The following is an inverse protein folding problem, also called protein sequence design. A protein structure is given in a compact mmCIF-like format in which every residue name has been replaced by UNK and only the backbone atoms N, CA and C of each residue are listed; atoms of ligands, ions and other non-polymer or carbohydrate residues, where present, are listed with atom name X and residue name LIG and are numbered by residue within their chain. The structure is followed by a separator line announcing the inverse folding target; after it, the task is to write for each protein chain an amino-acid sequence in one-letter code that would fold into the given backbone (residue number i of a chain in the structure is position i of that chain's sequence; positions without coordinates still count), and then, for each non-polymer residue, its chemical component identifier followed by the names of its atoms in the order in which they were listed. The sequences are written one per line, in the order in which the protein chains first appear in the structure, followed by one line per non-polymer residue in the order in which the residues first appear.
data_IF_345720388389
#
_entry.id   IF_345720388389
#
_cell.length_a   1.000
_cell.length_b   1.000
_cell.length_c   1.000
_cell.angle_alpha   90.00
_cell.angle_beta   90.00
_cell.angle_gamma   90.00
#
_symmetry.space_group_name_H-M   'P 1'
#
loop_
_entity.id
_entity.type
_entity.pdbx_description
1 polymer ?
#
# COMPACT_ATOMS: atom_id res chain seq x y z
N UNK A 1 -17.10 13.90 -1.72
CA UNK A 1 -17.24 12.82 -2.39
C UNK A 1 -16.45 11.71 -1.62
N UNK A 2 -16.77 10.23 -1.21
CA UNK A 2 -15.68 9.51 -0.81
C UNK A 2 -14.97 9.30 -1.82
N UNK A 3 -13.53 8.72 -1.79
CA UNK A 3 -12.11 8.50 -2.67
C UNK A 3 -12.71 7.17 -3.16
N UNK A 4 -12.02 6.76 -4.06
CA UNK A 4 -11.94 5.79 -4.78
C UNK A 4 -10.73 5.10 -4.06
N UNK A 5 -10.31 3.36 -4.07
CA UNK A 5 -9.44 2.78 -3.68
C UNK A 5 -8.88 1.81 -4.62
N UNK A 6 -7.60 1.72 -4.75
CA UNK A 6 -6.69 0.93 -5.53
C UNK A 6 -5.81 0.10 -4.96
N UNK A 7 -6.22 -1.27 -5.16
CA UNK A 7 -5.20 -2.04 -4.80
C UNK A 7 -4.65 -3.05 -5.51
N UNK A 8 -3.01 -3.76 -5.42
CA UNK A 8 -2.81 -5.48 -6.00
C UNK A 8 -3.58 -6.31 -5.71
N UNK A 9 -4.07 -7.30 -6.19
CA UNK A 9 -4.08 -8.41 -5.65
C UNK A 9 -3.93 -9.67 -5.68
N UNK A 10 -2.69 -9.87 -5.11
CA UNK A 10 -1.96 -11.45 -5.53
C UNK A 10 -2.46 -12.03 -4.34
N UNK A 11 -3.42 -13.03 -4.65
CA UNK A 11 -3.83 -13.77 -3.55
C UNK A 11 -3.69 -15.97 -4.69
N UNK A 12 -2.98 -15.94 -5.18
CA UNK A 12 -2.42 -17.46 -5.50
C UNK A 12 -3.22 -18.19 -5.26
N UNK A 13 -3.23 -18.34 -3.80
CA UNK A 13 -3.80 -19.57 -3.00
C UNK A 13 -4.82 -19.08 -2.07
N UNK A 14 -5.77 -17.93 -2.76
CA UNK A 14 -7.03 -17.24 -2.02
C UNK A 14 -7.04 -17.39 -0.82
N UNK A 15 -6.39 -17.02 0.01
CA UNK A 15 -5.80 -16.75 1.63
C UNK A 15 -6.46 -15.11 1.59
N UNK A 16 -6.54 -14.30 0.85
CA UNK A 16 -6.93 -13.24 1.27
C UNK A 16 -8.39 -13.03 0.41
N UNK A 17 -8.91 -13.63 -0.35
CA UNK A 17 -10.34 -13.38 -1.21
C UNK A 17 -11.55 -13.63 0.11
N UNK A 18 -11.58 -14.64 0.82
CA UNK A 18 -12.65 -14.22 2.08
C UNK A 18 -12.70 -13.41 3.16
N UNK A 19 -11.23 -13.09 2.98
CA UNK A 19 -11.25 -11.22 3.50
C UNK A 19 -11.77 -10.48 2.82
N UNK A 20 -11.59 -10.42 1.40
CA UNK A 20 -12.32 -9.05 0.55
C UNK A 20 -13.51 -9.27 0.40
N UNK A 21 -14.34 -10.72 0.74
CA UNK A 21 -15.75 -10.81 0.02
C UNK A 21 -16.71 -10.38 1.83
N UNK A 22 -15.76 -10.75 2.94
CA UNK A 22 -16.17 -10.05 4.37
C UNK A 22 -16.32 -8.94 3.96
N UNK A 23 -15.38 -7.83 3.91
CA UNK A 23 -15.17 -6.83 3.77
C UNK A 23 -15.49 -5.75 2.66
N UNK A 24 -16.56 -6.43 1.93
CA UNK A 24 -16.85 -5.92 0.82
C UNK A 24 -18.21 -4.43 1.25
N UNK A 25 -19.19 -4.74 2.22
CA UNK A 25 -20.25 -3.89 2.60
C UNK A 25 -19.19 -2.30 3.19
N UNK A 26 -18.20 -2.78 4.17
CA UNK A 26 -17.47 -1.66 4.68
C UNK A 26 -17.03 -0.96 3.24
N UNK A 27 -16.01 -1.80 2.74
CA UNK A 27 -15.36 -1.17 1.61
C UNK A 27 -16.55 -0.17 0.68
N UNK A 28 -17.63 -0.73 0.40
CA UNK A 28 -18.76 0.47 -0.51
C UNK A 28 -18.88 1.39 0.36
N UNK A 29 -19.07 1.31 1.81
CA UNK A 29 -19.11 2.91 2.67
C UNK A 29 -18.41 4.04 2.48
N UNK A 30 -17.19 3.20 2.52
CA UNK A 30 -15.75 3.76 2.41
C UNK A 30 -15.34 4.81 1.12
N UNK A 31 -15.86 3.72 -0.28
CA UNK A 31 -15.25 4.26 -1.30
C UNK A 31 -16.00 4.15 -2.20
N UNK A 32 -16.05 5.35 -3.34
CA UNK A 32 -16.91 5.17 -4.37
C UNK A 32 -16.78 3.93 -5.23
N UNK A 33 -16.12 2.99 -5.76
CA UNK A 33 -15.46 1.88 -6.54
C UNK A 33 -13.87 1.62 -6.25
N UNK A 34 -13.74 0.29 -6.09
CA UNK A 34 -12.09 -0.37 -6.08
C UNK A 34 -11.71 -1.05 -7.60
N UNK A 35 -10.42 -0.02 -7.93
CA UNK A 35 -9.69 -0.56 -8.60
C UNK A 35 -8.61 -1.72 -8.08
N UNK A 36 -8.40 -2.48 -9.24
CA UNK A 36 -8.11 -3.98 -9.00
C UNK A 36 -7.10 -4.58 -10.02
N UNK A 37 -5.96 -5.23 -9.94
CA UNK A 37 -5.55 -5.85 -10.45
C UNK A 37 -5.35 -7.29 -10.41
N UNK A 38 -5.77 -8.60 -10.61
CA UNK A 38 -5.10 -9.62 -9.98
C UNK A 38 -4.29 -10.03 -11.21
N UNK A 39 -2.63 -10.69 -10.78
CA UNK A 39 -2.04 -11.21 -11.79
C UNK A 39 -2.04 -12.55 -12.49
N UNK A 40 -1.26 -12.88 -13.29
CA UNK A 40 -1.73 -13.87 -13.58
C UNK A 40 -2.16 -15.33 -13.03
N UNK A 41 -1.15 -15.46 -12.25
CA UNK A 41 -1.66 -16.67 -10.98
C UNK A 41 -2.75 -16.46 -10.55
N UNK A 42 -3.39 -15.48 -9.56
CA UNK A 42 -4.19 -15.37 -9.12
C UNK A 42 -5.87 -14.88 -9.92
N UNK A 43 -5.52 -14.72 -10.83
CA UNK A 43 -6.63 -14.61 -11.95
C UNK A 43 -7.17 -16.08 -12.50
N UNK A 44 -6.20 -17.58 -12.46
CA UNK A 44 -6.25 -18.61 -12.86
C UNK A 44 -7.68 -19.15 -12.09
N UNK A 45 -8.51 -18.41 -10.99
CA UNK A 45 -9.42 -18.46 -9.92
C UNK A 45 -10.65 -18.24 -10.67
N UNK A 46 -10.87 -19.04 -11.64
CA UNK A 46 -12.68 -18.58 -12.40
C UNK A 46 -13.62 -18.20 -11.05
N UNK A 47 -14.11 -18.75 -9.79
CA UNK A 47 -14.50 -18.23 -8.45
C UNK A 47 -14.42 -16.77 -8.63
N UNK A 48 -12.98 -16.30 -8.29
CA UNK A 48 -12.38 -14.76 -8.02
C UNK A 48 -12.94 -14.32 -8.79
N UNK A 49 -12.75 -14.33 -10.07
CA UNK A 49 -12.52 -13.59 -11.50
C UNK A 49 -14.62 -12.86 -11.76
N UNK A 50 -15.19 -14.56 -11.94
CA UNK A 50 -17.08 -14.77 -11.52
C UNK A 50 -17.33 -13.54 -10.44
N UNK A 51 -16.82 -13.45 -9.45
CA UNK A 51 -17.28 -12.73 -7.96
C UNK A 51 -16.84 -11.54 -8.31
N UNK A 52 -16.17 -11.09 -8.85
CA UNK A 52 -15.17 -9.41 -9.49
C UNK A 52 -16.14 -8.99 -10.30
N UNK A 53 -16.38 -9.54 -11.32
CA UNK A 53 -17.42 -9.28 -12.34
C UNK A 53 -19.27 -9.36 -12.08
N UNK A 54 -18.84 -10.02 -10.91
CA UNK A 54 -20.59 -9.25 -10.99
C UNK A 54 -20.88 -8.10 -9.79
N UNK A 55 -20.16 -7.55 -9.53
CA UNK A 55 -20.38 -6.22 -8.54
C UNK A 55 -19.61 -4.87 -9.64
N UNK A 56 -20.36 -4.23 -9.71
CA UNK A 56 -19.99 -3.11 -10.22
C UNK A 56 -19.24 -2.19 -9.59
N UNK A 57 -18.73 -2.40 -8.32
CA UNK A 57 -17.88 -1.71 -7.38
C UNK A 57 -16.47 -2.20 -8.10
N UNK A 58 -16.57 -3.04 -8.51
CA UNK A 58 -14.79 -3.34 -9.01
C UNK A 58 -14.51 -3.19 -10.15
N UNK A 59 -13.80 -2.49 -10.67
CA UNK A 59 -13.25 -1.76 -11.87
C UNK A 59 -11.69 -2.83 -11.86
N UNK A 60 -11.89 -3.89 -12.65
CA UNK A 60 -10.93 -4.85 -13.10
C UNK A 60 -9.74 -4.48 -14.20
N UNK A 61 -8.67 -4.48 -13.90
CA UNK A 61 -7.11 -4.26 -14.97
C UNK A 61 -6.82 -5.73 -14.98
N UNK A 62 -7.34 -6.54 -16.46
CA UNK A 62 -6.48 -7.75 -16.81
C UNK A 62 -5.19 -6.99 -16.99
N UNK A 63 -4.16 -8.63 -16.81
CA UNK A 63 -2.45 -8.13 -17.13
C UNK A 63 -2.69 -9.84 -17.92
N UNK A 64 -1.58 -9.48 -18.95
CA UNK A 64 -1.64 -10.28 -20.10
C UNK A 64 -0.57 -11.07 -20.11
N UNK A 65 0.74 -10.42 -19.04
CA UNK A 65 2.19 -11.13 -18.95
C UNK A 65 2.28 -11.11 -17.72
N UNK A 66 3.39 -12.19 -16.77
CA UNK A 66 4.06 -11.93 -15.91
C UNK A 66 4.56 -10.56 -15.41
N UNK A 67 4.73 -9.82 -14.73
CA UNK A 67 5.53 -8.71 -14.18
C UNK A 67 5.88 -8.88 -12.90
N UNK A 68 7.08 -8.46 -12.80
CA UNK A 68 7.98 -7.90 -11.46
C UNK A 68 6.58 -7.10 -10.36
N UNK A 69 6.94 -6.78 -8.84
CA UNK A 69 5.94 -6.53 -8.07
C UNK A 69 5.63 -4.96 -8.84
N UNK A 70 7.29 -4.41 -8.71
CA UNK A 70 6.47 -2.81 -8.74
C UNK A 70 5.60 -2.32 -10.35
N UNK A 71 6.03 -3.01 -11.48
CA UNK A 71 5.71 -3.30 -12.26
C UNK A 71 4.22 -3.41 -12.49
N UNK A 72 4.14 -4.78 -11.82
CA UNK A 72 2.46 -4.59 -11.60
C UNK A 72 1.37 -3.43 -10.89
N UNK A 73 2.35 -2.91 -9.48
CA UNK A 73 1.48 -2.05 -8.80
C UNK A 73 1.54 -0.82 -9.96
N UNK A 74 2.70 -0.49 -10.34
CA UNK A 74 2.38 0.56 -11.79
C UNK A 74 1.27 0.80 -12.56
N UNK A 75 1.10 -0.82 -13.11
CA UNK A 75 0.30 -0.94 -13.94
C UNK A 75 -1.43 -0.67 -14.01
N UNK A 76 -1.50 -0.97 -12.29
CA UNK A 76 -2.43 -0.95 -11.69
C UNK A 76 -2.97 1.14 -11.40
N UNK A 77 -2.01 1.33 -10.77
CA UNK A 77 -2.25 2.51 -10.15
C UNK A 77 -2.29 3.69 -11.78
N UNK A 78 -1.46 3.36 -12.75
CA UNK A 78 -1.66 4.49 -14.06
C UNK A 78 -2.95 3.76 -14.79
N UNK A 79 -3.49 2.35 -14.67
CA UNK A 79 -4.92 2.44 -15.08
C UNK A 79 -6.22 3.15 -14.24
N UNK A 80 -5.66 2.99 -12.91
CA UNK A 80 -6.61 3.45 -12.09
C UNK A 80 -6.72 5.20 -12.03
N UNK A 81 -5.69 5.86 -12.51
CA UNK A 81 -5.72 7.25 -12.90
C UNK A 81 -5.98 7.44 -13.89
N UNK A 82 -6.07 6.79 -14.92
CA UNK A 82 -6.39 7.09 -16.45
C UNK A 82 -8.25 6.61 -16.48
N UNK A 83 -8.57 5.85 -15.30
CA UNK A 83 -9.90 5.65 -15.38
C UNK A 83 -10.85 7.02 -14.51
N UNK A 84 -10.46 7.08 -13.32
CA UNK A 84 -10.67 8.31 -12.56
C UNK A 84 -10.78 9.89 -13.17
N UNK A 85 -11.94 9.97 -12.76
CA UNK A 85 -11.74 11.98 -13.07
C UNK A 85 -10.63 12.69 -12.36
N UNK A 86 -10.39 13.85 -12.97
CA UNK A 86 -8.60 14.24 -12.65
C UNK A 86 -8.22 14.21 -11.12
N UNK A 87 -9.65 14.95 -10.35
CA UNK A 87 -10.20 15.38 -9.22
C UNK A 87 -10.51 14.30 -7.73
N UNK A 88 -10.83 13.59 -8.61
CA UNK A 88 -10.90 12.35 -8.01
C UNK A 88 -9.81 11.67 -7.18
N UNK A 89 -9.85 11.32 -5.58
CA UNK A 89 -8.90 10.99 -4.87
C UNK A 89 -9.09 9.74 -4.90
N UNK A 90 -7.93 9.19 -4.98
CA UNK A 90 -7.62 7.57 -4.94
C UNK A 90 -7.04 7.13 -3.84
N UNK A 91 -7.22 6.32 -3.00
CA UNK A 91 -6.54 5.44 -1.76
C UNK A 91 -5.69 4.45 -2.37
N UNK A 92 -4.15 4.37 -2.35
CA UNK A 92 -3.71 3.16 -2.86
C UNK A 92 -3.35 2.36 -1.80
N UNK A 93 -3.65 1.53 -1.34
CA UNK A 93 -3.78 0.37 -0.25
C UNK A 93 -2.82 -0.90 -0.89
N UNK A 94 -3.14 -1.77 0.44
CA UNK A 94 -2.95 -3.35 -0.05
C UNK A 94 -3.76 -4.22 0.89
N UNK A 95 -4.43 -5.29 0.12
CA UNK A 95 -5.53 -5.71 0.60
C UNK A 95 -5.20 -6.67 1.97
N UNK A 96 -3.83 -7.15 2.51
CA UNK A 96 -3.53 -7.50 3.54
C UNK A 96 -3.85 -6.49 4.91
N UNK A 97 -3.51 -4.87 4.31
CA UNK A 97 -3.69 -4.22 4.99
C UNK A 97 -4.93 -4.24 5.07
N UNK A 98 -5.72 -3.65 4.66
CA UNK A 98 -6.96 -3.33 4.34
C UNK A 98 -7.96 -4.34 5.01
N UNK A 99 -7.31 -5.81 4.97
CA UNK A 99 -8.70 -6.65 5.50
C UNK A 99 -8.11 -6.73 7.35
N UNK A 100 -6.94 -6.20 8.00
CA UNK A 100 -6.50 -6.18 9.09
C UNK A 100 -7.29 -4.40 9.90
N UNK A 101 -6.80 -3.71 9.18
CA UNK A 101 -7.32 -2.33 9.46
C UNK A 101 -8.98 -2.64 9.62
N UNK A 102 -10.01 -3.37 8.79
CA UNK A 102 -11.33 -3.65 8.87
C UNK A 102 -11.78 -4.81 9.58
N UNK A 103 -11.00 -5.54 10.29
CA UNK A 103 -11.07 -6.80 10.84
C UNK A 103 -10.57 -6.31 12.24
N UNK A 104 -9.48 -5.74 12.21
CA UNK A 104 -8.81 -5.74 13.68
C UNK A 104 -9.63 -4.61 14.87
N UNK A 105 -9.01 -4.63 15.70
CA UNK A 105 -9.49 -3.50 17.05
C UNK A 105 -9.47 -2.00 16.61
N UNK A 106 -8.67 -1.88 15.55
CA UNK A 106 -8.81 -0.34 15.17
C UNK A 106 -9.87 -0.01 13.75
N UNK A 107 -10.54 -0.93 13.49
CA UNK A 107 -11.91 -0.77 12.57
C UNK A 107 -12.35 0.26 13.01
N UNK A 108 -13.10 1.38 13.87
CA UNK A 108 -13.21 2.49 14.02
C UNK A 108 -12.56 3.45 13.85
N UNK A 109 -11.33 3.64 14.30
CA UNK A 109 -10.31 4.59 13.80
C UNK A 109 -10.12 4.94 12.25
N UNK A 110 -10.08 3.23 11.44
CA UNK A 110 -9.99 3.37 9.84
C UNK A 110 -10.97 4.46 9.08
N UNK A 111 -11.94 3.52 9.91
CA UNK A 111 -13.57 4.33 9.30
C UNK A 111 -13.17 5.60 9.39
N UNK A 112 -12.75 6.34 10.45
CA UNK A 112 -13.08 7.10 10.74
C UNK A 112 -12.17 8.38 10.22
N UNK A 113 -11.02 8.07 9.91
CA UNK A 113 -9.57 8.45 9.32
C UNK A 113 -9.87 8.76 7.42
N UNK A 114 -10.69 7.55 6.77
CA UNK A 114 -10.73 7.29 5.58
C UNK A 114 -12.07 8.24 5.28
N UNK A 115 -13.18 8.28 6.15
CA UNK A 115 -14.56 9.20 6.09
C UNK A 115 -14.09 10.51 6.18
N UNK A 116 -12.96 11.20 6.48
CA UNK A 116 -12.48 12.37 6.67
C UNK A 116 -11.15 12.97 5.71
N UNK A 117 -11.01 12.41 5.10
CA UNK A 117 -9.99 12.69 3.93
C UNK A 117 -10.92 13.71 2.95
N UNK A 118 -10.34 14.83 3.45
CA UNK A 118 -10.69 16.14 2.39
C UNK A 118 -9.87 16.35 1.23
N UNK A 119 -10.26 17.28 0.02
CA UNK A 119 -9.60 17.38 -1.02
C UNK A 119 -8.04 18.13 -0.68
N UNK A 120 -8.59 18.50 0.20
CA UNK A 120 -7.32 19.76 0.90
C UNK A 120 -6.09 18.73 1.45
N UNK A 121 -5.84 17.56 1.77
CA UNK A 121 -5.17 17.11 2.37
C UNK A 121 -3.95 15.86 1.97
N UNK A 122 -4.67 16.19 0.61
CA UNK A 122 -3.64 14.74 -0.24
C UNK A 122 -2.61 15.76 -1.29
N UNK A 123 -1.97 15.58 -1.45
CA UNK A 123 -1.34 13.94 -1.24
C UNK A 123 -1.02 13.77 -0.12
N UNK A 124 -1.40 12.57 0.34
CA UNK A 124 -1.53 12.09 2.02
C UNK A 124 -0.91 10.53 2.24
N UNK A 125 0.60 10.49 3.27
CA UNK A 125 1.28 9.04 3.35
C UNK A 125 -0.03 8.81 5.06
N UNK A 126 -0.88 8.05 5.36
CA UNK A 126 -0.95 7.26 6.71
C UNK A 126 0.45 6.48 6.83
N UNK A 127 1.06 7.11 7.77
CA UNK A 127 2.35 6.59 8.63
C UNK A 127 1.92 6.01 9.40
N UNK A 128 2.96 4.94 9.93
CA UNK A 128 2.81 4.09 11.46
C UNK A 128 3.29 5.16 12.61
N UNK A 129 2.52 5.11 13.68
CA UNK A 129 1.98 5.48 14.99
C UNK A 129 3.26 4.73 15.46
N UNK A 130 4.12 5.63 16.87
CA UNK A 130 4.48 4.84 17.77
C UNK A 130 4.32 3.86 17.99
N UNK A 131 2.62 3.39 18.64
CA UNK A 131 2.00 2.56 18.82
C UNK A 131 2.58 1.45 17.95
N UNK A 132 1.58 1.54 16.87
CA UNK A 132 1.78 0.65 15.65
C UNK A 132 2.87 0.00 15.46
N UNK A 133 4.12 0.67 15.76
CA UNK A 133 5.32 0.22 15.48
C UNK A 133 5.71 -0.94 16.84
N UNK A 134 5.65 -0.46 17.64
CA UNK A 134 5.95 -1.60 18.87
C UNK A 134 4.84 -3.04 18.59
N UNK A 135 3.81 -2.83 18.01
CA UNK A 135 3.66 -4.32 17.89
C UNK A 135 3.90 -5.00 16.46
N UNK A 136 4.93 -4.44 15.71
CA UNK A 136 5.62 -5.28 14.56
C UNK A 136 6.79 -5.95 15.16
N UNK A 137 7.47 -7.10 14.22
CA UNK A 137 8.66 -7.64 14.65
C UNK A 137 9.20 -6.58 14.62
N UNK A 138 10.71 -6.93 15.82
CA UNK A 138 11.51 -6.47 15.64
C UNK A 138 12.32 -5.93 14.88
N UNK A 139 12.81 -6.81 13.40
CA UNK A 139 13.64 -6.65 12.31
C UNK A 139 13.10 -5.97 11.05
N UNK A 140 11.52 -6.00 11.48
CA UNK A 140 10.42 -5.01 10.08
C UNK A 140 10.69 -3.77 10.60
N UNK A 141 10.25 -3.52 12.05
CA UNK A 141 10.72 -1.79 12.13
C UNK A 141 12.16 -1.41 12.07
N UNK A 142 13.17 -2.30 12.53
CA UNK A 142 14.72 -1.83 12.05
C UNK A 142 15.02 -1.51 11.41
N UNK A 143 14.69 -2.45 9.89
CA UNK A 143 14.51 -1.83 8.82
C UNK A 143 13.89 -0.77 8.23
N UNK A 144 12.81 -0.36 8.18
CA UNK A 144 12.12 0.29 7.72
C UNK A 144 11.97 1.59 8.36
N UNK A 145 12.39 1.35 9.47
CA UNK A 145 12.62 2.99 10.10
C UNK A 145 14.27 3.47 9.50
N UNK A 146 15.49 2.28 9.20
CA UNK A 146 16.17 2.66 8.84
C UNK A 146 16.43 3.50 7.46
N UNK A 147 15.19 3.02 6.40
CA UNK A 147 14.76 3.32 5.32
C UNK A 147 14.28 4.99 5.37
N UNK A 148 13.02 5.56 6.48
CA UNK A 148 12.79 6.50 6.97
C UNK A 148 14.31 7.29 7.41
N UNK A 149 15.17 7.42 7.91
CA UNK A 149 15.93 7.84 8.50
C UNK A 149 17.24 8.27 7.67
N UNK A 150 17.26 7.01 6.45
CA UNK A 150 17.74 7.85 5.41
C UNK A 150 17.24 9.11 4.33
N UNK A 151 15.84 8.46 4.45
CA UNK A 151 14.72 9.73 3.56
C UNK A 151 14.63 11.11 4.39
N UNK A 152 15.21 11.35 5.65
CA UNK A 152 15.25 12.41 6.91
C UNK A 152 16.51 12.92 6.29
N UNK A 153 17.54 12.31 6.06
CA UNK A 153 18.99 12.70 6.43
C UNK A 153 19.08 13.23 4.51
N UNK A 154 18.76 12.44 3.57
CA UNK A 154 18.66 13.62 2.31
C UNK A 154 17.58 14.74 2.13
N UNK A 155 16.31 14.60 2.88
CA UNK A 155 15.76 15.32 2.19
C UNK A 155 14.99 16.33 3.78
N UNK A 156 15.59 16.22 4.62
CA UNK A 156 15.16 16.56 6.04
C UNK A 156 13.89 16.68 6.59
N UNK A 157 12.73 15.41 5.66
CA UNK A 157 11.55 15.07 6.29
C UNK A 157 11.52 13.50 6.49
N UNK A 158 10.91 13.26 7.56
CA UNK A 158 10.24 11.66 8.02
C UNK A 158 9.47 11.32 7.30
N UNK A 159 9.46 10.59 6.12
CA UNK A 159 8.26 10.14 5.62
C UNK A 159 8.29 8.81 5.76
N UNK A 160 7.18 7.95 5.38
CA UNK A 160 7.16 6.30 5.43
C UNK A 160 7.45 5.77 3.94
N UNK A 161 8.77 6.10 3.13
CA UNK A 161 9.01 5.92 1.34
C UNK A 161 8.63 4.23 1.38
N UNK A 162 8.63 3.44 2.56
CA UNK A 162 8.00 1.83 2.61
C UNK A 162 5.64 2.06 2.44
N UNK A 163 5.16 3.44 2.30
CA UNK A 163 3.56 3.17 2.63
C UNK A 163 3.48 2.02 2.30
N UNK A 164 2.44 1.82 2.93
CA UNK A 164 0.94 0.71 2.63
C UNK A 164 -0.16 1.69 2.23
N UNK A 165 -0.34 2.81 2.52
CA UNK A 165 -1.42 3.55 2.46
C UNK A 165 -1.55 5.13 2.00
N UNK A 166 -0.90 5.46 0.42
CA UNK A 166 -0.95 6.54 -0.04
C UNK A 166 -2.51 7.12 -0.57
N UNK A 167 -2.54 8.87 -0.37
CA UNK A 167 -4.05 8.98 -0.87
C UNK A 167 -3.84 10.02 -1.79
N UNK A 168 -4.26 10.30 -3.11
CA UNK A 168 -3.53 11.25 -3.95
C UNK A 168 -4.80 11.40 -5.04
N UNK A 169 -4.86 12.49 -5.82
CA UNK A 169 -5.77 12.93 -6.59
C UNK A 169 -5.36 11.89 -7.64
N UNK A 170 -6.35 11.43 -8.80
CA UNK A 170 -5.86 10.90 -9.97
C UNK A 170 -4.93 11.81 -10.65
N UNK A 171 -4.90 13.12 -10.56
CA UNK A 171 -4.18 13.97 -11.83
C UNK A 171 -2.78 14.40 -11.10
N UNK A 172 -2.30 14.09 -9.73
CA UNK A 172 -1.56 13.79 -8.92
C UNK A 172 -0.55 12.69 -9.62
N UNK A 173 -1.28 11.49 -9.69
CA UNK A 173 -0.86 10.30 -10.08
C UNK A 173 0.05 9.99 -11.13
N UNK A 174 -1.21 10.64 -11.74
CA UNK A 174 -1.42 10.58 -13.98
C UNK A 174 0.32 11.18 -13.89
N UNK A 175 0.56 12.63 -13.27
CA UNK A 175 1.50 13.73 -13.55
C UNK A 175 2.92 12.59 -13.12
N UNK A 176 3.10 11.88 -11.75
CA UNK A 176 4.03 10.97 -11.52
C UNK A 176 4.74 10.01 -11.85
N UNK A 177 3.51 8.96 -12.28
CA UNK A 177 3.60 7.49 -12.67
C UNK A 177 4.07 7.42 -13.75
N UNK A 178 4.10 8.12 -14.51
CA UNK A 178 4.96 8.36 -15.55
C UNK A 178 6.47 8.36 -15.86
N UNK A 179 6.54 8.73 -14.61
CA UNK A 179 8.54 9.12 -14.38
C UNK A 179 9.25 7.68 -13.42
N UNK A 180 8.08 6.61 -12.80
CA UNK A 180 8.15 5.30 -11.96
C UNK A 180 8.77 4.70 -12.72
N UNK A 181 10.04 4.43 -12.34
CA UNK A 181 10.88 3.41 -13.23
C UNK A 181 10.94 1.98 -12.48
N UNK A 182 11.33 2.29 -11.25
CA UNK A 182 11.93 0.87 -11.09
C UNK A 182 10.54 -0.34 -10.99
N UNK A 183 11.38 -1.53 -11.41
CA UNK A 183 10.35 -2.59 -11.40
C UNK A 183 9.70 -3.55 -10.24
N UNK A 184 10.34 -3.18 -9.03
CA UNK A 184 10.33 -3.80 -7.95
C UNK A 184 9.32 -2.65 -6.60
N UNK A 185 9.54 -2.66 -5.68
CA UNK A 185 8.86 -2.24 -4.13
C UNK A 185 9.91 -0.91 -3.91
N UNK A 186 10.88 -0.79 -4.88
CA UNK A 186 11.43 0.27 -4.49
C UNK A 186 10.82 1.56 -5.42
N UNK A 187 9.49 1.36 -6.16
CA UNK A 187 8.94 2.18 -7.05
C UNK A 187 8.02 3.18 -5.48
N UNK A 188 7.59 2.53 -4.87
CA UNK A 188 7.21 3.20 -3.33
C UNK A 188 7.54 4.32 -3.31
N UNK A 189 8.80 4.05 -3.30
CA UNK A 189 9.82 5.29 -2.70
C UNK A 189 9.62 6.30 -3.75
N UNK A 190 9.93 5.72 -4.82
CA UNK A 190 9.78 7.16 -6.40
C UNK A 190 8.79 7.74 -6.03
N UNK A 191 7.12 7.12 -5.88
CA UNK A 191 6.50 7.55 -5.84
C UNK A 191 6.53 8.91 -4.81
N UNK A 192 6.97 8.59 -3.48
CA UNK A 192 7.23 9.34 -2.47
C UNK A 192 7.83 10.51 -2.95
N UNK A 193 9.02 10.41 -3.31
CA UNK A 193 10.07 11.69 -4.28
C UNK A 193 9.78 12.45 -5.10
N UNK A 194 8.46 11.99 -5.93
CA UNK A 194 8.29 12.53 -7.26
C UNK A 194 6.92 13.96 -6.34
N UNK A 195 6.25 13.31 -5.63
CA UNK A 195 5.05 13.94 -4.80
C UNK A 195 5.43 14.74 -3.60
N UNK A 196 7.12 14.93 -3.22
CA UNK A 196 7.38 16.05 -2.60
C UNK A 196 7.33 17.36 -3.28
N UNK A 197 7.24 18.44 -2.42
CA UNK A 197 7.39 18.70 -1.09
C UNK A 197 5.92 18.75 -0.51
N UNK A 198 4.63 18.48 -1.09
CA UNK A 198 3.62 18.44 -1.25
C UNK A 198 3.11 17.26 -0.44
N UNK A 199 3.41 16.21 -0.07
CA UNK A 199 3.15 15.32 0.43
C UNK A 199 2.37 16.18 2.12
N UNK A 200 1.68 15.39 2.63
CA UNK A 200 1.16 15.76 4.50
C UNK A 200 0.91 14.20 4.90
N UNK A 201 1.24 14.29 5.99
CA UNK A 201 1.36 13.10 6.86
C UNK A 201 0.16 12.92 7.93
N UNK A 202 -0.11 11.84 7.99
CA UNK A 202 -0.75 11.43 9.40
C UNK A 202 -0.37 9.83 10.22
N UNK A 203 0.12 10.26 11.57
CA UNK A 203 0.10 9.24 12.37
C UNK A 203 -1.00 8.71 12.34
N UNK A 204 -1.16 7.02 12.59
CA UNK A 204 -1.79 6.42 12.84
C UNK A 204 -1.99 4.81 13.25
N UNK A 205 -2.56 4.17 14.50
CA UNK A 205 -2.79 3.33 14.83
C UNK A 205 -3.22 1.86 14.34
N UNK A 206 -4.15 2.14 12.98
CA UNK A 206 -4.41 1.03 12.47
C UNK A 206 -3.75 0.40 11.50
N UNK A 207 -2.20 0.88 11.28
CA UNK A 207 -1.63 0.42 10.88
C UNK A 207 -0.03 -0.41 11.75
N UNK A 208 -0.95 -0.70 13.00
CA UNK A 208 -0.27 -1.84 13.25
C UNK A 208 0.45 -3.14 12.34
N UNK A 209 0.72 -3.93 12.91
CA UNK A 209 1.14 -4.84 12.58
C UNK A 209 0.05 -6.18 11.85
N UNK A 210 0.53 -6.49 10.66
CA UNK A 210 -0.76 -7.54 10.35
C UNK A 210 0.54 -8.57 9.76
N UNK A 211 -0.31 -9.73 9.91
CA UNK A 211 0.31 -10.92 9.31
C UNK A 211 -0.89 -11.78 8.83
N UNK A 212 -1.80 -12.55 7.71
CA UNK A 212 -2.29 -13.52 7.17
C UNK A 212 -2.34 -13.99 8.60
N UNK A 213 -1.90 -14.84 9.25
CA UNK A 213 -2.17 -15.63 9.98
C UNK A 213 -2.11 -14.85 11.53
N UNK A 214 -2.37 -14.05 11.73
CA UNK A 214 -2.55 -13.37 13.07
C UNK A 214 -4.18 -13.39 13.76
N UNK A 215 -5.09 -13.32 12.90
CA UNK A 215 -6.26 -13.42 13.59
C UNK A 215 -6.29 -15.48 13.68
N UNK A 216 -5.73 -16.09 13.43
CA UNK A 216 -5.91 -17.54 13.58
C UNK A 216 -4.82 -17.94 14.14
N UNK A 217 -4.09 -17.39 14.78
CA UNK A 217 -2.35 -17.93 16.04
C UNK A 217 -2.63 -16.86 16.64
N UNK A 218 -1.57 -17.42 17.79
CA UNK A 218 -1.12 -16.23 19.11
C UNK A 218 0.02 -15.54 18.45
N UNK A 219 -0.52 -14.08 18.71
CA UNK A 219 0.14 -13.16 17.69
C UNK A 219 1.66 -12.67 18.02
N UNK A 220 1.64 -13.39 19.90
CA UNK A 220 2.97 -13.06 20.18
C UNK A 220 4.33 -14.40 19.81
N UNK A 221 3.48 -15.35 19.72
CA UNK A 221 4.06 -16.13 19.32
C UNK A 221 4.59 -16.11 17.73
N UNK A 222 3.78 -16.16 16.85
CA UNK A 222 3.85 -15.18 15.47
C UNK A 222 5.08 -14.56 15.50
N UNK A 223 5.33 -12.97 16.03
CA UNK A 223 5.77 -12.10 16.42
C UNK A 223 7.32 -12.45 16.10
N UNK A 224 7.12 -13.13 17.42
CA UNK A 224 8.57 -13.89 17.92
C UNK A 224 9.20 -14.95 16.97
N UNK A 225 8.71 -15.69 15.95
CA UNK A 225 8.80 -16.80 14.54
C UNK A 225 9.16 -15.52 13.73
N UNK A 226 8.65 -14.44 13.60
CA UNK A 226 9.07 -13.69 12.07
C UNK A 226 10.41 -12.74 13.04
N UNK A 227 10.43 -12.65 14.09
CA UNK A 227 11.88 -11.57 14.20
C UNK A 227 13.06 -12.78 14.26
N UNK A 228 12.93 -13.71 14.56
CA UNK A 228 14.08 -14.93 14.45
C UNK A 228 14.24 -15.38 13.24
N UNK A 229 13.77 -15.07 12.10
CA UNK A 229 13.44 -15.49 10.93
C UNK A 229 14.49 -15.05 9.82
N UNK A 230 15.76 -15.72 9.85
CA UNK A 230 16.33 -14.80 8.79
C UNK A 230 15.96 -14.80 7.33
N UNK A 231 15.12 -15.24 7.11
CA UNK A 231 14.35 -15.55 5.87
C UNK A 231 13.45 -13.91 5.70
N UNK A 232 12.28 -13.68 6.99
CA UNK A 232 12.16 -12.47 7.15
C UNK A 232 12.52 -11.35 6.87
N UNK A 233 14.25 -11.72 7.37
CA UNK A 233 14.71 -10.20 7.54
C UNK A 233 15.24 -10.07 5.77
N UNK A 234 15.74 -11.16 5.88
CA UNK A 234 16.23 -11.07 3.95
C UNK A 234 14.95 -10.47 3.23
N UNK A 235 13.67 -11.04 3.31
CA UNK A 235 12.66 -10.19 2.59
C UNK A 235 12.18 -8.99 2.81
N UNK A 236 12.55 -8.64 3.81
CA UNK A 236 13.02 -6.95 4.63
C UNK A 236 13.71 -6.25 3.54
N UNK A 237 14.54 -6.82 3.84
CA UNK A 237 16.21 -5.69 3.03
C UNK A 237 16.32 -6.31 1.58
N UNK A 238 15.68 -7.25 0.77
CA UNK A 238 15.31 -7.41 -0.28
C UNK A 238 14.71 -6.10 -1.04
N UNK A 239 13.55 -5.34 -0.67
CA UNK A 239 12.81 -4.14 -0.83
C UNK A 239 13.78 -2.83 0.26
N UNK A 240 14.32 -2.93 1.08
CA UNK A 240 14.74 -2.05 1.95
C UNK A 240 15.80 -1.03 1.05
N UNK A 241 16.78 -2.29 0.71
CA UNK A 241 17.90 -2.10 0.38
C UNK A 241 17.79 -0.77 -0.81
N UNK A 242 17.04 -1.67 -2.07
CA UNK A 242 16.68 -0.82 -3.30
C UNK A 242 16.07 0.77 -3.21
N UNK A 243 15.16 0.59 -1.95
CA UNK A 243 14.58 1.82 -1.47
C UNK A 243 15.35 2.82 -1.32
N UNK A 244 16.43 2.16 -0.44
CA UNK A 244 17.48 3.52 -0.15
C UNK A 244 18.30 3.75 -1.41
N UNK A 245 18.96 2.86 -2.45
CA UNK A 245 19.61 3.33 -3.63
C UNK A 245 18.71 3.73 -3.95
N UNK A 246 17.21 3.97 -4.49
CA UNK A 246 17.00 4.91 -5.12
C UNK A 246 16.39 5.95 -4.73
N UNK A 247 16.74 6.51 -3.45
CA UNK A 247 16.64 7.72 -2.48
C UNK A 247 18.37 8.13 -2.67
N UNK A 248 19.02 7.90 -2.64
CA UNK A 248 20.13 8.56 -3.16
C UNK A 248 20.74 8.52 -4.07
N UNK A 249 20.35 7.84 -5.42
CA UNK A 249 20.22 8.02 -6.67
C UNK A 249 19.50 9.30 -7.02
N UNK A 250 18.02 9.39 -6.75
CA UNK A 250 17.30 10.77 -6.46
C UNK A 250 18.16 12.32 -5.77
N UNK A 251 18.30 12.27 -5.12
CA UNK A 251 19.37 13.32 -4.52
C UNK A 251 20.54 13.35 -5.31
N UNK A 252 21.45 12.55 -5.72
CA UNK A 252 22.74 13.03 -6.47
C UNK A 252 21.87 13.71 -7.54
N UNK A 253 20.95 13.30 -8.09
CA UNK A 253 20.60 13.97 -9.34
C UNK A 253 20.04 15.21 -9.15
N UNK A 254 19.21 15.77 -8.08
CA UNK A 254 18.09 16.79 -7.56
C UNK A 254 18.99 17.80 -6.39
N UNK A 255 19.90 17.41 -6.04
CA UNK A 255 20.59 18.30 -4.77
C UNK A 255 21.59 18.84 -5.96
N UNK A 256 21.95 19.89 -6.48
CA UNK A 256 22.14 21.38 -6.82
C UNK A 256 22.51 22.48 -6.05
#
# INVERSE_FOLDING_TARGET
MPPSIAFPFHDPDLQMFPYLQANLPDLKTLFKRAYICPPLNTRRHDSLMDWLAKDDFFTVFPVDRQMQVGEHFAFLYVNAARAADPDEIIHLAYIDRLAFALQGPYRAQFMTDVNNIGSADVPLIFQRSTKAWQTHPRNYYEIESFVTTIGKILFGRSLDYAWCHLVARASQLAKILPKVRNPDLSMVAEMVLFLQPDIKTKEVDWLAWEDPFILSRDPEKLKHEREISPEETQKRLSYAVPMVNTMVQYALKHQK
#
